data_IF_313865622048
#
_entry.id   IF_313865622048
#
_cell.length_a   1.000
_cell.length_b   1.000
_cell.length_c   1.000
_cell.angle_alpha   90.00
_cell.angle_beta   90.00
_cell.angle_gamma   90.00
#
_symmetry.space_group_name_H-M   'P 1'
#
loop_
_entity.id
_entity.type
_entity.pdbx_description
1 polymer ?
#
# COMPACT_ATOMS: atom_id res chain seq x y z
N UNK A 1 0.16 -68.07 7.56
CA UNK A 1 -0.59 -68.18 6.35
C UNK A 1 -0.44 -66.89 5.46
N UNK A 2 0.12 -66.25 4.07
CA UNK A 2 -0.39 -65.41 3.79
C UNK A 2 -1.08 -65.28 2.70
N UNK A 3 -2.44 -64.50 2.92
CA UNK A 3 -3.26 -64.78 1.30
C UNK A 3 -3.41 -63.25 0.86
N UNK A 4 -2.95 -63.29 -0.33
CA UNK A 4 -3.31 -62.07 -1.59
C UNK A 4 -4.34 -62.19 -2.60
N UNK A 5 -5.28 -61.59 -2.10
CA UNK A 5 -6.24 -61.82 -3.14
C UNK A 5 -7.04 -59.73 -3.86
N UNK A 6 -6.55 -60.38 -4.98
CA UNK A 6 -6.69 -59.03 -5.87
C UNK A 6 -7.85 -59.36 -6.62
N UNK A 7 -8.89 -58.28 -7.11
CA UNK A 7 -9.77 -58.03 -8.26
C UNK A 7 -9.21 -57.20 -8.98
N UNK A 8 -8.32 -56.01 -9.14
CA UNK A 8 -7.95 -54.77 -9.41
C UNK A 8 -9.28 -53.41 -9.34
N UNK A 9 -10.11 -53.25 -10.59
CA UNK A 9 -10.86 -52.51 -10.45
C UNK A 9 -11.64 -52.92 -10.17
N UNK A 10 -12.14 -54.16 -9.31
CA UNK A 10 -13.47 -54.79 -9.65
C UNK A 10 -14.16 -55.29 -8.81
N UNK A 11 -15.29 -54.88 -8.19
CA UNK A 11 -15.79 -55.64 -6.80
C UNK A 11 -15.40 -56.81 -6.07
N UNK A 12 -14.95 -57.39 -5.18
CA UNK A 12 -14.40 -58.05 -4.26
C UNK A 12 -15.38 -59.11 -3.59
N UNK A 13 -16.16 -60.03 -3.77
CA UNK A 13 -16.67 -60.73 -2.87
C UNK A 13 -16.36 -61.84 -2.46
N UNK A 14 -15.90 -61.73 -0.96
CA UNK A 14 -15.06 -62.99 -0.32
C UNK A 14 -15.97 -63.86 0.75
N UNK A 15 -16.01 -65.19 0.61
CA UNK A 15 -17.13 -66.08 1.00
C UNK A 15 -16.44 -67.12 1.88
N UNK A 16 -16.63 -67.20 2.90
CA UNK A 16 -15.65 -68.02 3.82
C UNK A 16 -16.61 -69.64 4.19
N UNK A 17 -16.60 -71.06 3.25
CA UNK A 17 -17.55 -71.67 3.41
C UNK A 17 -17.05 -72.99 4.16
N UNK A 18 -15.70 -72.51 5.31
CA UNK A 18 -15.14 -73.18 6.06
C UNK A 18 -15.74 -72.66 7.36
N UNK A 19 -15.68 -73.60 8.49
CA UNK A 19 -15.97 -73.34 9.85
C UNK A 19 -14.89 -73.60 10.85
N UNK A 20 -13.36 -73.46 9.73
CA UNK A 20 -12.28 -74.29 10.81
C UNK A 20 -11.59 -72.46 11.45
N UNK A 21 -11.03 -72.59 12.07
CA UNK A 21 -10.08 -71.65 12.51
C UNK A 21 -8.38 -71.75 12.18
N UNK A 22 -8.00 -71.30 11.35
CA UNK A 22 -6.48 -71.69 10.62
C UNK A 22 -5.62 -71.22 12.21
N UNK A 23 -4.75 -72.26 12.38
CA UNK A 23 -3.52 -72.03 13.22
C UNK A 23 -2.07 -72.55 11.97
N UNK A 24 -1.51 -71.77 12.17
CA UNK A 24 -1.02 -70.68 13.10
C UNK A 24 -1.53 -69.12 12.41
N UNK A 25 -1.99 -67.94 12.83
CA UNK A 25 -2.85 -66.96 12.46
C UNK A 25 -2.59 -66.43 10.62
N UNK A 26 -3.45 -65.76 10.10
CA UNK A 26 -3.49 -65.22 8.73
C UNK A 26 -3.09 -63.87 8.52
N UNK A 27 -2.54 -63.71 7.86
CA UNK A 27 -2.02 -62.48 6.96
C UNK A 27 -2.99 -62.63 5.41
N UNK A 28 -3.34 -61.32 5.71
CA UNK A 28 -4.73 -60.90 4.12
C UNK A 28 -4.25 -59.65 3.82
N UNK A 29 -3.61 -59.75 2.63
CA UNK A 29 -3.91 -58.55 1.38
C UNK A 29 -5.10 -58.89 0.69
N UNK A 30 -5.63 -57.43 0.85
CA UNK A 30 -6.67 -57.87 -1.09
C UNK A 30 -6.64 -55.80 -1.41
N UNK A 31 -6.64 -56.17 -2.51
CA UNK A 31 -6.86 -55.10 -3.70
C UNK A 31 -8.04 -55.21 -4.41
N UNK A 32 -9.08 -54.41 -4.37
CA UNK A 32 -10.56 -54.38 -5.07
C UNK A 32 -11.09 -52.70 -5.03
N UNK A 33 -11.74 -52.27 -5.87
CA UNK A 33 -12.54 -51.00 -5.87
C UNK A 33 -13.51 -50.99 -4.79
N UNK A 34 -13.98 -51.95 -4.42
CA UNK A 34 -14.81 -52.53 -3.10
C UNK A 34 -14.43 -54.05 -2.75
N UNK A 35 -14.45 -54.01 -1.40
CA UNK A 35 -14.35 -55.84 -0.86
C UNK A 35 -15.58 -55.93 0.38
N UNK A 36 -16.08 -56.67 -0.44
CA UNK A 36 -17.60 -56.87 0.44
C UNK A 36 -17.37 -58.66 1.42
N UNK A 37 -17.31 -58.82 2.51
CA UNK A 37 -17.46 -59.56 2.95
C UNK A 37 -18.73 -60.46 2.82
N UNK A 38 -18.83 -61.56 3.21
CA UNK A 38 -20.45 -62.38 3.91
C UNK A 38 -20.05 -63.03 4.97
N UNK A 39 -21.12 -63.55 5.46
CA UNK A 39 -20.58 -64.25 7.49
C UNK A 39 -20.06 -64.19 7.65
N UNK A 40 -19.10 -62.58 7.93
CA UNK A 40 -17.74 -62.30 8.83
C UNK A 40 -18.25 -62.49 10.18
N UNK A 41 -18.92 -63.23 11.28
CA UNK A 41 -19.44 -63.75 12.12
C UNK A 41 -18.24 -64.94 12.54
N UNK A 42 -18.12 -66.06 11.01
CA UNK A 42 -17.13 -66.82 10.71
C UNK A 42 -15.79 -66.93 11.84
N UNK A 43 -15.65 -68.16 12.53
CA UNK A 43 -14.18 -67.97 13.75
C UNK A 43 -12.99 -67.72 12.66
N UNK A 44 -13.02 -67.71 11.18
CA UNK A 44 -11.93 -67.43 10.14
C UNK A 44 -11.30 -65.94 10.67
N UNK A 45 -12.64 -65.24 10.31
CA UNK A 45 -11.98 -63.66 10.27
C UNK A 45 -11.47 -63.55 11.49
N UNK A 46 -12.11 -64.13 12.97
CA UNK A 46 -11.18 -63.63 14.33
C UNK A 46 -9.80 -64.16 13.99
N UNK A 47 -9.64 -64.99 13.12
CA UNK A 47 -7.93 -65.72 13.49
C UNK A 47 -7.15 -65.16 12.51
N UNK A 48 -7.56 -64.28 11.83
CA UNK A 48 -6.77 -62.94 11.06
C UNK A 48 -6.00 -62.01 11.64
N UNK A 49 -4.37 -62.11 12.07
CA UNK A 49 -3.62 -61.25 12.52
C UNK A 49 -3.32 -59.83 11.75
N UNK A 50 -3.00 -60.12 10.64
CA UNK A 50 -2.54 -58.83 9.79
C UNK A 50 -3.50 -59.13 8.63
N UNK A 51 -4.19 -57.61 8.40
CA UNK A 51 -5.19 -57.51 7.03
C UNK A 51 -4.54 -55.82 6.23
N UNK A 52 -4.52 -56.08 5.63
CA UNK A 52 -3.88 -54.36 4.40
C UNK A 52 -4.93 -54.63 3.48
N UNK A 53 -5.99 -53.68 3.46
CA UNK A 53 -6.90 -53.93 2.40
C UNK A 53 -6.48 -52.33 1.07
N UNK A 54 -6.11 -52.53 -0.07
CA UNK A 54 -6.69 -51.14 -0.86
C UNK A 54 -7.84 -51.16 -1.40
N UNK A 55 -8.88 -50.62 -1.37
CA UNK A 55 -10.03 -50.17 -1.82
C UNK A 55 -10.81 -49.10 -1.12
N UNK A 56 -11.54 -48.72 -1.89
CA UNK A 56 -12.62 -47.70 -1.79
C UNK A 56 -13.30 -47.96 -0.36
N UNK A 57 -14.27 -49.37 -0.81
CA UNK A 57 -15.31 -49.92 0.43
C UNK A 57 -14.62 -51.05 0.83
N UNK A 58 -14.99 -51.85 2.57
CA UNK A 58 -14.15 -52.77 3.05
C UNK A 58 -15.65 -53.48 4.14
N UNK A 59 -16.54 -53.60 3.29
CA UNK A 59 -18.10 -54.00 4.09
C UNK A 59 -18.10 -55.36 4.71
N UNK A 60 -18.86 -55.27 5.49
CA UNK A 60 -19.82 -56.70 5.87
C UNK A 60 -21.30 -56.49 5.90
N UNK A 61 -21.95 -56.46 4.92
CA UNK A 61 -23.60 -56.27 5.51
C UNK A 61 -23.71 -54.59 5.03
N UNK A 62 -23.62 -53.97 6.42
CA UNK A 62 -23.96 -52.44 6.60
C UNK A 62 -23.08 -51.79 7.08
N UNK A 63 -21.96 -52.71 7.72
CA UNK A 63 -20.71 -52.42 9.17
C UNK A 63 -19.69 -52.28 8.24
N UNK A 64 -18.73 -51.45 8.88
CA UNK A 64 -17.00 -51.63 8.34
C UNK A 64 -16.90 -53.32 8.71
N UNK A 65 -16.08 -53.90 7.89
CA UNK A 65 -16.03 -55.10 8.42
C UNK A 65 -14.48 -55.41 9.03
N UNK A 66 -13.97 -54.59 9.42
CA UNK A 66 -12.50 -54.61 9.74
C UNK A 66 -12.85 -55.10 11.44
N UNK A 67 -14.46 -54.59 11.94
CA UNK A 67 -14.93 -55.35 13.61
C UNK A 67 -15.27 -56.43 13.87
N UNK A 68 -15.02 -57.02 12.52
CA UNK A 68 -15.12 -58.69 12.76
C UNK A 68 -14.18 -59.11 12.92
N UNK A 69 -12.29 -58.43 12.90
CA UNK A 69 -10.79 -59.38 13.25
C UNK A 69 -10.93 -58.71 14.53
N UNK A 70 -10.95 -59.46 15.12
CA UNK A 70 -10.99 -59.06 16.55
C UNK A 70 -9.44 -59.50 17.45
N UNK A 71 -8.93 -60.81 16.61
CA UNK A 71 -7.13 -61.00 16.73
C UNK A 71 -6.23 -59.87 15.87
N UNK A 72 -7.10 -59.03 15.10
CA UNK A 72 -5.79 -58.37 14.30
C UNK A 72 -5.04 -57.09 15.37
N UNK A 73 -3.80 -57.53 14.73
CA UNK A 73 -2.59 -56.88 15.23
C UNK A 73 -1.83 -55.85 14.26
N UNK A 74 -2.21 -56.00 12.73
CA UNK A 74 -1.87 -55.37 11.91
C UNK A 74 -2.77 -54.99 10.88
N UNK A 75 -3.54 -53.73 11.05
CA UNK A 75 -4.36 -53.22 10.09
C UNK A 75 -3.67 -52.00 9.19
N UNK A 76 -3.88 -51.97 8.09
CA UNK A 76 -3.32 -51.30 7.00
C UNK A 76 -4.58 -50.70 6.00
N UNK A 77 -5.46 -49.57 5.88
CA UNK A 77 -6.20 -49.16 4.78
C UNK A 77 -5.86 -48.15 3.71
N UNK A 78 -5.82 -48.12 2.84
CA UNK A 78 -5.77 -47.46 1.88
C UNK A 78 -6.66 -47.26 1.13
N UNK A 79 -7.36 -45.57 1.16
CA UNK A 79 -8.48 -45.35 0.35
C UNK A 79 -8.34 -44.96 -0.99
N UNK A 80 -8.62 -45.35 -2.18
CA UNK A 80 -8.80 -44.80 -3.18
C UNK A 80 -10.00 -43.86 -3.06
N UNK A 81 -9.43 -42.43 -3.20
CA UNK A 81 -10.77 -41.34 -3.04
C UNK A 81 -12.11 -41.71 -3.53
N UNK A 82 -12.69 -42.07 -2.53
CA UNK A 82 -14.64 -42.38 -3.24
C UNK A 82 -15.87 -41.36 -2.20
N UNK A 83 -16.22 -40.72 -3.25
CA UNK A 83 -17.64 -39.82 -3.26
C UNK A 83 -18.35 -40.36 -1.87
N UNK A 84 -18.30 -41.74 -1.52
CA UNK A 84 -19.26 -42.08 -0.38
C UNK A 84 -18.69 -42.67 1.03
N UNK A 85 -19.15 -42.43 2.19
CA UNK A 85 -18.53 -42.05 3.23
C UNK A 85 -19.19 -43.48 4.02
N UNK A 86 -17.84 -44.18 4.60
CA UNK A 86 -18.30 -45.58 5.28
C UNK A 86 -17.49 -44.84 6.40
N UNK A 87 -18.41 -45.19 8.14
CA UNK A 87 -18.18 -45.24 9.37
C UNK A 87 -17.73 -46.05 9.52
N UNK A 88 -15.85 -45.64 9.95
CA UNK A 88 -15.06 -46.60 10.99
C UNK A 88 -15.29 -46.38 12.07
N UNK A 89 -15.61 -45.68 13.02
CA UNK A 89 -15.81 -45.65 14.28
C UNK A 89 -15.63 -47.23 15.25
N UNK A 90 -15.98 -47.74 14.48
CA UNK A 90 -15.86 -49.31 15.00
C UNK A 90 -14.35 -49.92 15.29
N UNK A 91 -13.82 -49.23 15.08
CA UNK A 91 -12.09 -49.53 14.88
C UNK A 91 -11.81 -49.58 16.55
N UNK A 92 -12.78 -48.36 17.47
CA UNK A 92 -12.12 -48.91 18.85
C UNK A 92 -12.47 -50.56 19.10
N UNK A 93 -13.06 -51.20 18.74
CA UNK A 93 -13.39 -52.80 18.58
C UNK A 93 -11.93 -53.35 18.72
N UNK A 94 -11.27 -52.88 18.25
CA UNK A 94 -9.58 -53.77 18.07
C UNK A 94 -8.37 -53.45 18.95
N UNK A 95 -9.13 -54.58 20.22
CA UNK A 95 -7.86 -53.96 21.21
C UNK A 95 -6.89 -54.30 21.19
N UNK A 96 -6.14 -55.90 20.03
CA UNK A 96 -4.96 -56.60 19.71
C UNK A 96 -4.50 -55.23 18.76
N UNK A 97 -4.50 -54.71 18.29
CA UNK A 97 -4.10 -53.86 17.60
C UNK A 97 -2.65 -53.20 18.03
N UNK A 98 -1.77 -53.42 16.85
CA UNK A 98 -0.39 -52.81 17.32
C UNK A 98 0.00 -52.02 16.10
N UNK A 99 -0.20 -51.66 15.51
CA UNK A 99 0.10 -51.36 13.89
C UNK A 99 -1.00 -50.59 13.17
N UNK A 100 -1.81 -49.38 13.54
CA UNK A 100 -2.44 -49.09 12.30
C UNK A 100 -1.95 -47.69 11.25
N UNK A 101 -2.06 -48.10 9.80
CA UNK A 101 -2.06 -47.22 9.19
C UNK A 101 -3.54 -46.90 7.85
N UNK A 102 -4.17 -45.70 7.81
CA UNK A 102 -4.87 -45.09 7.48
C UNK A 102 -4.25 -44.20 6.05
N UNK A 103 -4.54 -44.78 4.81
CA UNK A 103 -3.81 -43.24 3.96
C UNK A 103 -5.40 -43.39 3.01
N UNK A 104 -5.55 -41.69 2.74
CA UNK A 104 -6.37 -41.65 1.62
C UNK A 104 -7.92 -41.52 2.72
N UNK A 105 -7.95 -41.38 3.74
CA UNK A 105 -9.52 -41.54 4.49
C UNK A 105 -9.36 -39.97 5.19
N UNK A 106 -10.69 -39.03 4.99
CA UNK A 106 -11.22 -38.30 5.18
C UNK A 106 -11.57 -38.27 6.93
N UNK A 107 -10.98 -38.46 7.85
CA UNK A 107 -11.36 -38.49 9.73
C UNK A 107 -11.99 -37.27 9.59
N UNK A 108 -12.27 -36.04 9.25
CA UNK A 108 -13.03 -35.32 9.29
C UNK A 108 -14.83 -35.19 9.02
N UNK A 109 -14.82 -35.92 8.49
CA UNK A 109 -16.18 -36.62 8.25
C UNK A 109 -16.76 -37.77 9.55
N UNK A 110 -16.23 -37.92 9.98
CA UNK A 110 -16.18 -39.29 10.60
C UNK A 110 -16.80 -38.43 11.73
N UNK A 111 -18.04 -39.52 12.24
CA UNK A 111 -18.97 -38.98 13.02
C UNK A 111 -19.17 -39.22 14.59
N UNK A 112 -17.86 -40.35 14.65
CA UNK A 112 -16.87 -40.84 16.00
C UNK A 112 -16.22 -40.26 15.72
N UNK A 113 -14.83 -39.66 15.18
CA UNK A 113 -13.96 -39.51 15.39
C UNK A 113 -13.18 -39.23 16.49
N UNK A 114 -13.65 -38.53 17.64
CA UNK A 114 -13.62 -38.67 19.09
C UNK A 114 -13.28 -40.04 19.46
N UNK A 115 -14.33 -40.76 19.31
CA UNK A 115 -14.00 -42.26 19.94
C UNK A 115 -13.47 -43.40 18.88
N UNK A 116 -13.13 -43.04 17.60
CA UNK A 116 -12.51 -43.68 16.77
C UNK A 116 -11.04 -44.48 17.41
N UNK A 117 -10.63 -43.74 17.91
CA UNK A 117 -8.76 -44.37 18.52
C UNK A 117 -9.31 -44.72 20.25
N UNK A 118 -10.56 -45.08 20.83
CA UNK A 118 -10.73 -44.86 21.93
C UNK A 118 -10.39 -46.68 22.16
N UNK A 119 -10.08 -46.99 23.77
CA UNK A 119 -9.45 -48.30 23.43
C UNK A 119 -8.24 -48.91 23.23
N UNK A 120 -7.70 -48.38 22.23
CA UNK A 120 -6.57 -49.09 21.61
C UNK A 120 -5.27 -48.25 22.45
N UNK A 121 -5.14 -49.15 23.68
CA UNK A 121 -4.10 -49.31 24.51
C UNK A 121 -3.13 -49.86 24.01
N UNK A 122 -3.14 -50.98 23.30
CA UNK A 122 -1.82 -51.87 22.88
C UNK A 122 -1.37 -51.16 21.37
N UNK A 123 -1.70 -49.86 20.94
CA UNK A 123 -1.30 -49.26 19.88
C UNK A 123 0.23 -48.86 19.61
N UNK A 124 1.21 -49.39 19.21
CA UNK A 124 2.45 -49.56 19.14
C UNK A 124 2.58 -47.86 17.95
N UNK A 125 2.18 -48.11 16.56
CA UNK A 125 2.41 -47.34 15.96
C UNK A 125 1.11 -47.01 14.57
N UNK A 126 1.07 -45.15 15.02
CA UNK A 126 0.19 -44.70 14.28
C UNK A 126 -0.09 -44.24 13.20
N UNK A 127 0.08 -44.49 11.87
CA UNK A 127 0.56 -43.73 10.22
C UNK A 127 -0.64 -43.27 9.58
N UNK A 128 -0.60 -42.18 9.73
CA UNK A 128 -1.98 -40.90 8.95
C UNK A 128 -1.64 -40.60 7.73
N UNK A 129 -1.27 -41.07 6.82
CA UNK A 129 -0.95 -40.36 5.31
C UNK A 129 -2.58 -39.86 4.40
N UNK A 130 -2.07 -38.60 3.95
CA UNK A 130 -3.15 -37.69 2.98
C UNK A 130 -4.30 -37.91 3.60
N UNK A 131 -4.72 -37.52 5.40
CA UNK A 131 -5.64 -37.40 6.16
C UNK A 131 -5.51 -35.95 6.27
N UNK A 132 -7.33 -35.27 5.69
CA UNK A 132 -7.47 -34.33 6.41
C UNK A 132 -7.79 -33.85 7.98
N UNK A 133 -6.99 -33.75 8.40
CA UNK A 133 -7.52 -33.00 9.69
C UNK A 133 -6.58 -32.00 10.23
N UNK A 134 -7.37 -31.13 10.96
CA UNK A 134 -6.26 -30.02 11.24
C UNK A 134 -5.70 -30.49 12.88
N UNK A 135 -6.10 -31.45 13.40
CA UNK A 135 -4.60 -31.74 14.29
C UNK A 135 -5.22 -32.97 15.51
N UNK A 136 -4.21 -33.87 15.56
CA UNK A 136 -5.06 -34.90 16.27
C UNK A 136 -5.33 -33.91 17.87
N UNK A 137 -6.56 -33.58 18.57
CA UNK A 137 -6.68 -33.22 19.43
C UNK A 137 -5.94 -33.64 21.08
N UNK A 138 -6.02 -33.69 21.68
CA UNK A 138 -5.29 -34.08 22.94
C UNK A 138 -6.40 -35.15 24.05
N UNK A 139 -7.83 -34.97 23.54
CA UNK A 139 -8.29 -35.84 23.73
C UNK A 139 -8.45 -37.31 22.99
N UNK A 140 -8.13 -36.93 21.84
CA UNK A 140 -8.67 -38.13 20.88
C UNK A 140 -6.93 -39.03 21.29
N UNK A 141 -6.61 -38.37 21.72
CA UNK A 141 -4.78 -39.55 21.63
C UNK A 141 -4.79 -40.16 23.33
N UNK A 142 -6.18 -39.65 24.38
CA UNK A 142 -5.78 -40.06 25.66
C UNK A 142 -5.46 -41.43 26.14
N UNK A 143 -6.37 -42.40 25.62
CA UNK A 143 -6.01 -44.04 25.30
C UNK A 143 -5.00 -44.61 25.20
N UNK A 144 -3.97 -43.90 23.69
CA UNK A 144 -2.78 -44.62 23.40
C UNK A 144 -1.62 -44.20 24.48
N UNK A 145 -1.52 -44.83 25.23
CA UNK A 145 -0.59 -44.91 26.05
C UNK A 145 0.82 -45.52 25.50
N UNK A 146 0.50 -46.67 24.65
CA UNK A 146 1.87 -47.45 24.59
C UNK A 146 2.60 -46.53 23.42
N UNK A 147 1.87 -46.09 22.18
CA UNK A 147 2.27 -45.28 20.90
C UNK A 147 3.84 -44.60 20.90
N UNK A 148 4.69 -45.29 20.20
CA UNK A 148 6.17 -45.42 20.24
C UNK A 148 5.99 -44.12 18.93
N UNK A 149 5.11 -44.15 17.64
CA UNK A 149 6.13 -43.58 16.47
C UNK A 149 4.71 -43.10 16.25
N UNK A 150 4.20 -42.18 15.38
CA UNK A 150 3.08 -41.46 15.24
C UNK A 150 3.57 -41.06 14.00
N UNK A 151 3.12 -41.02 12.55
CA UNK A 151 3.50 -39.87 11.54
C UNK A 151 2.15 -39.55 10.90
N UNK A 152 1.82 -38.37 10.94
CA UNK A 152 0.70 -37.55 10.72
C UNK A 152 0.98 -36.74 9.36
N UNK A 153 1.23 -37.22 8.05
CA UNK A 153 1.74 -36.06 7.22
C UNK A 153 -0.21 -35.91 6.46
N UNK A 154 -0.48 -35.29 7.44
CA UNK A 154 -1.71 -34.45 7.04
C UNK A 154 -1.72 -33.55 6.54
N UNK A 155 -2.00 -33.24 5.04
CA UNK A 155 -2.08 -31.77 4.08
C UNK A 155 -2.76 -31.23 4.68
N UNK A 156 -2.67 -30.13 5.51
CA UNK A 156 -3.20 -29.14 5.79
C UNK A 156 -3.73 -28.10 4.12
N UNK A 157 -4.52 -27.28 3.81
CA UNK A 157 -5.35 -27.86 2.92
C UNK A 157 -4.88 -26.29 1.72
N UNK A 158 -3.55 -26.42 1.75
CA UNK A 158 -2.40 -25.41 1.13
C UNK A 158 -3.14 -24.29 0.40
N UNK A 159 -4.24 -25.14 -0.75
CA UNK A 159 -5.10 -24.12 -1.49
C UNK A 159 -5.79 -23.40 -0.72
N UNK A 160 -6.38 -23.70 0.81
CA UNK A 160 -7.35 -22.77 1.48
C UNK A 160 -6.22 -21.76 2.00
N UNK A 161 -4.77 -21.84 2.02
CA UNK A 161 -4.33 -21.30 3.18
C UNK A 161 -3.22 -19.91 1.96
N UNK A 162 -3.38 -20.40 0.76
CA UNK A 162 -3.00 -19.82 -0.22
C UNK A 162 -3.94 -18.82 -0.65
N UNK A 163 -5.40 -19.02 -0.75
CA UNK A 163 -6.00 -18.60 -0.85
C UNK A 163 -6.85 -16.95 -0.18
N UNK A 164 -6.58 -17.55 1.47
CA UNK A 164 -6.72 -16.92 2.32
C UNK A 164 -5.70 -15.45 2.09
N UNK A 165 -4.10 -16.01 2.00
CA UNK A 165 -2.75 -15.32 1.41
C UNK A 165 -2.93 -13.74 0.57
N UNK A 166 -3.72 -14.81 -0.95
CA UNK A 166 -3.82 -13.98 -1.86
C UNK A 166 -4.88 -12.92 -2.05
N UNK A 167 -6.20 -13.32 -1.27
CA UNK A 167 -7.22 -12.47 -1.39
C UNK A 167 -6.96 -11.45 -0.19
N UNK A 168 -6.04 -11.30 0.81
CA UNK A 168 -5.26 -10.37 1.48
C UNK A 168 -4.77 -9.81 1.17
N UNK A 169 -3.59 -10.06 0.38
CA UNK A 169 -2.91 -9.64 -0.23
C UNK A 169 -3.25 -8.49 -1.39
N UNK A 170 -4.22 -8.38 -1.73
CA UNK A 170 -5.16 -7.79 -2.93
C UNK A 170 -5.92 -6.67 -2.45
N UNK A 171 -6.81 -7.28 -1.53
CA UNK A 171 -7.15 -6.16 -0.46
C UNK A 171 -6.30 -5.18 0.02
N UNK A 172 -4.98 -5.29 0.40
CA UNK A 172 -3.99 -4.45 0.85
C UNK A 172 -3.72 -3.92 -0.18
N UNK A 173 -3.29 -4.67 -1.33
CA UNK A 173 -2.82 -3.49 -2.59
C UNK A 173 -3.68 -2.14 -3.03
N UNK A 174 -5.22 -3.10 -3.25
CA UNK A 174 -6.35 -1.83 -3.21
C UNK A 174 -6.46 -0.66 -2.51
N UNK A 175 -6.42 -1.17 -0.80
CA UNK A 175 -6.10 -0.32 -0.11
C UNK A 175 -5.07 0.84 -0.17
N UNK A 176 -3.61 0.46 -0.20
CA UNK A 176 -2.64 0.99 -0.73
C UNK A 176 -2.86 2.23 -2.18
N UNK A 177 -3.69 1.89 -2.84
CA UNK A 177 -3.72 2.97 -4.19
C UNK A 177 -5.13 3.39 -3.63
N UNK A 178 -5.72 2.83 -3.20
CA UNK A 178 -7.08 4.17 -3.09
C UNK A 178 -6.48 5.46 -1.98
N UNK A 179 -5.50 4.66 -0.99
CA UNK A 179 -4.86 6.14 -0.14
C UNK A 179 -4.15 6.62 -0.70
N UNK A 180 -3.59 6.23 -2.14
CA UNK A 180 -2.66 6.80 -2.86
C UNK A 180 -2.99 7.93 -3.71
N UNK A 181 -4.58 7.84 -4.44
CA UNK A 181 -5.16 8.37 -5.20
C UNK A 181 -6.01 9.44 -4.01
N UNK A 182 -6.18 9.41 -3.03
CA UNK A 182 -6.53 10.19 -1.81
C UNK A 182 -5.81 11.05 -1.33
N UNK A 183 -4.28 10.66 -1.29
CA UNK A 183 -3.45 11.49 -0.72
C UNK A 183 -2.43 12.03 -2.08
N UNK A 184 -2.43 11.86 -3.15
CA UNK A 184 -1.87 12.85 -3.99
C UNK A 184 -2.36 13.89 -4.18
N UNK A 185 -3.07 14.43 -3.93
CA UNK A 185 -3.42 16.21 -3.71
C UNK A 185 -2.67 16.17 -2.50
N UNK A 186 -2.85 16.09 -1.70
CA UNK A 186 -2.43 16.28 -0.06
C UNK A 186 -0.90 16.37 -0.39
N UNK A 187 -0.35 15.13 -0.73
CA UNK A 187 1.31 14.95 -0.87
C UNK A 187 2.10 15.95 -1.77
N UNK A 188 1.32 16.27 -3.20
CA UNK A 188 1.82 17.46 -4.03
C UNK A 188 1.80 18.57 -3.29
N UNK A 189 0.82 19.16 -2.86
CA UNK A 189 0.88 20.09 -1.78
C UNK A 189 1.52 20.68 -0.49
N UNK A 190 1.90 19.52 -0.27
CA UNK A 190 2.57 19.19 0.68
C UNK A 190 3.60 19.77 0.55
N UNK A 191 4.20 18.97 -0.22
CA UNK A 191 5.64 18.59 -1.18
C UNK A 191 5.77 20.19 -1.55
N UNK A 192 4.96 20.82 -2.52
CA UNK A 192 5.30 21.95 -2.75
C UNK A 192 5.17 22.94 -1.45
N UNK A 193 4.63 23.30 -0.16
CA UNK A 193 4.83 23.82 1.11
C UNK A 193 6.13 23.85 1.25
N UNK A 194 6.71 22.67 1.28
CA UNK A 194 8.05 21.92 2.15
C UNK A 194 8.92 22.80 0.97
N UNK A 195 9.11 22.90 -0.56
CA UNK A 195 9.77 23.32 -1.26
C UNK A 195 10.17 24.89 -1.21
N UNK A 196 8.85 25.31 -0.62
CA UNK A 196 9.14 27.26 -0.69
C UNK A 196 9.68 27.12 0.73
N UNK A 197 9.21 26.17 1.59
CA UNK A 197 10.22 26.75 3.08
C UNK A 197 11.26 26.37 2.77
N UNK A 198 11.73 25.36 2.44
CA UNK A 198 13.06 24.98 2.11
C UNK A 198 13.89 26.43 1.34
N UNK A 199 13.33 26.86 0.11
CA UNK A 199 14.21 27.56 -0.58
C UNK A 199 14.08 28.85 0.38
N UNK A 200 13.22 29.12 1.12
CA UNK A 200 12.77 30.11 2.16
C UNK A 200 14.14 29.65 3.17
N UNK A 201 14.81 28.47 4.13
CA UNK A 201 15.79 28.19 5.36
C UNK A 201 16.60 28.41 4.38
N UNK A 202 17.02 28.14 2.88
CA UNK A 202 18.37 28.16 2.43
C UNK A 202 18.96 29.65 1.73
N UNK A 203 17.91 30.59 1.82
CA UNK A 203 18.06 31.65 1.26
C UNK A 203 18.38 32.82 2.75
N UNK A 204 17.50 32.36 4.05
CA UNK A 204 18.00 33.38 4.93
C UNK A 204 18.89 33.85 5.50
N UNK A 205 19.86 32.93 5.73
CA UNK A 205 21.29 33.12 5.96
C UNK A 205 21.92 34.18 5.28
N UNK A 206 21.97 34.19 3.97
CA UNK A 206 22.42 35.14 3.54
C UNK A 206 22.37 36.64 3.06
N UNK A 207 21.02 37.13 3.70
CA UNK A 207 20.02 38.21 3.74
C UNK A 207 20.31 38.79 4.96
N UNK A 208 20.42 38.35 5.93
CA UNK A 208 20.71 39.17 7.54
C UNK A 208 22.27 40.01 7.63
N UNK A 209 21.96 40.66 6.79
CA UNK A 209 23.58 41.56 6.67
C UNK A 209 23.71 42.35 5.79
N UNK A 210 23.41 42.21 4.69
CA UNK A 210 23.09 42.66 3.49
C UNK A 210 22.82 44.18 2.83
N UNK A 211 21.48 44.46 3.56
CA UNK A 211 20.00 45.37 3.64
C UNK A 211 20.25 46.35 4.47
N UNK A 212 19.91 47.30 4.21
CA UNK A 212 19.86 48.39 5.54
C UNK A 212 18.33 48.57 5.50
N UNK A 213 17.88 48.45 4.55
CA UNK A 213 16.59 49.05 4.19
C UNK A 213 15.41 47.44 3.91
N UNK A 214 13.75 47.04 4.32
CA UNK A 214 13.17 46.31 3.83
C UNK A 214 12.51 46.59 2.76
N UNK A 215 12.51 47.66 2.57
CA UNK A 215 11.85 47.92 1.30
C UNK A 215 12.63 49.44 0.53
N UNK A 216 12.37 50.12 -0.41
CA UNK A 216 12.71 50.92 -1.07
C UNK A 216 11.43 51.63 -1.50
N UNK A 217 10.59 52.81 -1.20
CA UNK A 217 9.50 53.25 -1.40
C UNK A 217 10.10 54.44 -2.77
N UNK A 218 9.55 54.08 -4.14
CA UNK A 218 9.64 55.07 -5.13
C UNK A 218 8.37 55.32 -5.12
N UNK A 219 8.25 56.80 -5.17
CA UNK A 219 6.77 57.73 -5.14
C UNK A 219 6.52 58.88 -5.95
N UNK A 220 5.91 59.54 -6.34
CA UNK A 220 5.74 61.28 -6.87
C UNK A 220 5.91 61.72 -5.54
N UNK A 221 6.31 63.15 -5.69
CA UNK A 221 6.13 64.20 -4.55
C UNK A 221 4.59 64.80 -4.56
N UNK A 222 4.29 64.51 -5.81
CA UNK A 222 2.38 64.97 -5.33
C UNK A 222 1.93 64.29 -4.45
N UNK A 223 2.25 62.84 -4.41
CA UNK A 223 1.80 61.82 -3.70
C UNK A 223 1.87 61.69 -2.34
N UNK A 224 2.67 62.58 -1.77
CA UNK A 224 3.93 62.27 -0.62
C UNK A 224 3.01 62.61 0.24
N UNK A 225 1.98 63.14 0.61
CA UNK A 225 1.12 63.65 1.83
C UNK A 225 0.43 62.13 1.87
N UNK A 226 -0.19 61.69 0.81
CA UNK A 226 -0.81 59.83 0.92
C UNK A 226 -0.13 59.04 1.42
N UNK A 227 1.08 59.32 0.81
CA UNK A 227 2.04 58.15 0.86
C UNK A 227 2.30 58.33 2.80
N UNK A 228 2.53 59.93 3.48
CA UNK A 228 3.17 59.81 4.79
C UNK A 228 1.84 59.37 5.89
N UNK A 229 0.69 59.74 5.26
CA UNK A 229 -0.56 59.83 6.06
C UNK A 229 -1.30 58.65 6.19
N UNK A 230 -1.17 57.45 5.30
CA UNK A 230 -1.60 56.09 4.97
C UNK A 230 -0.74 54.78 5.09
N UNK A 231 -0.25 55.25 4.32
CA UNK A 231 1.15 54.00 3.67
C UNK A 231 2.14 53.65 4.79
N UNK A 232 2.93 54.83 5.22
CA UNK A 232 4.17 54.67 6.11
C UNK A 232 3.41 54.23 7.68
N UNK A 233 2.07 54.40 8.08
CA UNK A 233 1.85 54.23 9.51
C UNK A 233 1.56 52.81 9.63
N UNK A 234 0.93 52.38 8.45
CA UNK A 234 0.29 50.97 8.27
C UNK A 234 1.61 49.79 7.89
N UNK A 235 3.07 50.75 7.62
CA UNK A 235 4.06 49.49 7.52
C UNK A 235 5.37 49.16 7.90
N UNK A 236 5.53 51.22 8.79
CA UNK A 236 6.54 51.50 9.99
C UNK A 236 5.92 50.78 10.87
N UNK A 237 4.33 51.48 11.66
CA UNK A 237 3.96 51.28 13.20
C UNK A 237 2.52 50.75 13.66
N UNK A 238 2.03 50.23 12.60
CA UNK A 238 0.67 49.75 12.60
C UNK A 238 0.60 47.77 12.33
N UNK A 239 1.21 47.56 11.39
CA UNK A 239 1.84 46.16 10.85
C UNK A 239 3.02 45.46 11.26
N UNK A 240 2.66 44.15 11.99
CA UNK A 240 3.39 43.62 12.17
C UNK A 240 3.82 42.37 10.79
N UNK A 241 4.85 42.33 11.00
CA UNK A 241 6.20 42.63 10.89
C UNK A 241 6.54 44.58 11.02
N UNK A 242 6.87 45.16 11.62
CA UNK A 242 7.32 46.70 11.52
C UNK A 242 8.30 46.37 10.24
N UNK A 243 7.95 47.30 9.39
CA UNK A 243 9.09 47.41 7.91
C UNK A 243 10.50 48.86 8.29
N UNK A 244 11.36 48.57 7.87
CA UNK A 244 12.38 49.74 7.86
C UNK A 244 12.40 50.13 6.68
N UNK A 245 11.46 51.43 5.77
CA UNK A 245 11.77 51.51 4.82
C UNK A 245 12.20 52.78 4.28
N UNK A 246 12.92 53.20 3.37
CA UNK A 246 14.20 53.91 2.51
C UNK A 246 12.92 54.75 1.75
N UNK A 247 13.23 56.29 1.71
CA UNK A 247 12.14 56.86 1.36
C UNK A 247 13.29 58.06 0.43
N UNK A 248 13.18 58.79 -0.33
CA UNK A 248 14.09 59.52 -0.97
C UNK A 248 13.82 60.97 -0.57
N UNK A 249 12.74 61.78 0.34
CA UNK A 249 12.41 62.58 0.71
C UNK A 249 13.45 62.89 2.69
N UNK A 250 13.78 61.81 2.65
CA UNK A 250 14.14 61.50 4.10
C UNK A 250 15.53 61.45 4.45
N UNK A 251 15.26 60.28 3.60
CA UNK A 251 16.98 59.20 4.16
C UNK A 251 17.88 59.47 2.34
N UNK A 252 17.85 60.05 1.69
CA UNK A 252 18.63 60.63 0.57
C UNK A 252 19.90 61.37 1.17
N UNK A 253 21.21 61.40 1.08
CA UNK A 253 22.36 62.10 1.43
C UNK A 253 22.28 62.93 0.62
N UNK A 254 22.13 64.44 1.44
CA UNK A 254 22.13 65.82 0.89
C UNK A 254 23.94 65.68 0.11
N UNK A 255 24.85 66.60 -1.13
CA UNK A 255 24.85 66.91 -1.18
C UNK A 255 26.02 65.31 -1.95
N UNK A 256 24.85 64.49 -2.25
CA UNK A 256 25.15 63.20 -3.36
C UNK A 256 24.83 63.20 -4.54
N UNK A 257 24.75 63.10 -5.98
CA UNK A 257 23.74 62.51 -6.90
C UNK A 257 22.92 62.37 -6.24
N UNK A 258 21.74 62.64 -7.46
CA UNK A 258 20.38 61.97 -7.07
C UNK A 258 20.71 60.26 -7.45
N UNK A 259 21.03 60.42 -9.28
CA UNK A 259 20.89 58.76 -9.24
C UNK A 259 21.76 58.42 -8.42
N UNK A 260 22.99 58.49 -7.99
CA UNK A 260 23.63 57.66 -7.26
C UNK A 260 22.83 57.32 -5.85
N UNK A 261 22.28 58.29 -5.54
CA UNK A 261 21.32 58.22 -3.90
C UNK A 261 20.08 56.77 -4.69
N UNK A 262 19.36 57.23 -5.72
CA UNK A 262 18.30 56.36 -6.10
C UNK A 262 19.17 54.23 -6.28
N UNK A 263 20.08 54.87 -6.69
CA UNK A 263 20.73 53.27 -7.04
C UNK A 263 21.31 52.55 -5.56
N UNK A 264 22.14 53.47 -4.86
CA UNK A 264 22.36 52.93 -3.61
C UNK A 264 20.70 53.00 -2.92
N UNK A 265 20.13 53.03 -2.82
CA UNK A 265 18.71 53.13 -2.08
C UNK A 265 18.42 51.50 -2.72
N UNK A 266 18.24 51.32 -3.87
CA UNK A 266 17.71 50.53 -4.35
C UNK A 266 18.13 49.13 -4.08
N UNK A 267 19.95 49.28 -4.62
CA UNK A 267 20.80 48.16 -3.97
C UNK A 267 20.56 47.97 -2.53
N UNK A 268 20.46 48.90 -1.86
CA UNK A 268 20.49 49.11 -0.05
C UNK A 268 19.21 48.46 0.65
N UNK A 269 18.50 47.92 -0.17
CA UNK A 269 16.76 47.86 -0.17
C UNK A 269 16.36 46.23 -0.55
N UNK A 270 16.06 45.38 0.36
CA UNK A 270 15.11 44.17 -0.30
C UNK A 270 14.52 44.14 -1.32
N UNK A 271 13.50 44.73 -0.95
CA UNK A 271 12.19 45.64 -2.12
C UNK A 271 12.13 46.42 -2.47
N UNK A 272 11.83 47.06 -3.65
CA UNK A 272 11.36 48.18 -4.56
C UNK A 272 9.99 48.31 -4.46
N UNK A 273 9.13 49.30 -3.89
CA UNK A 273 7.80 49.30 -3.90
C UNK A 273 7.85 50.70 -5.16
N UNK A 274 7.17 50.35 -5.72
CA UNK A 274 6.98 51.95 -6.99
C UNK A 274 4.92 52.32 -6.97
N UNK A 275 4.62 53.20 -6.50
CA UNK A 275 3.25 53.98 -6.13
C UNK A 275 2.85 54.56 -7.39
N UNK A 276 1.98 54.01 -8.17
CA UNK A 276 1.82 54.13 -9.79
C UNK A 276 0.60 55.36 -9.72
N UNK A 277 1.25 56.50 -9.70
CA UNK A 277 0.03 56.83 -10.21
C UNK A 277 0.21 58.07 -11.81
N UNK A 278 -0.60 58.59 -11.99
CA UNK A 278 -0.95 59.53 -13.13
C UNK A 278 0.45 60.47 -12.91
N UNK A 279 0.88 61.11 -11.65
CA UNK A 279 1.50 61.77 -11.56
C UNK A 279 2.75 61.25 -11.47
N UNK A 280 3.26 59.87 -10.58
CA UNK A 280 4.07 59.47 -10.64
C UNK A 280 4.79 58.94 -11.90
N UNK A 281 3.68 58.77 -13.33
CA UNK A 281 4.16 58.62 -14.89
C UNK A 281 4.48 59.60 -15.90
N UNK A 282 3.79 60.73 -14.96
CA UNK A 282 4.49 62.18 -15.96
C UNK A 282 5.61 62.59 -15.14
N UNK A 283 6.54 61.88 -14.12
CA UNK A 283 7.54 62.65 -13.47
C UNK A 283 8.93 61.82 -13.97
N UNK A 284 9.88 62.53 -14.24
CA UNK A 284 11.30 62.18 -15.02
C UNK A 284 11.95 61.52 -13.52
N UNK A 285 11.97 61.18 -12.86
CA UNK A 285 12.97 60.71 -11.55
C UNK A 285 12.14 59.37 -11.13
N UNK A 286 10.86 59.40 -11.42
CA UNK A 286 10.21 57.91 -10.98
C UNK A 286 9.95 57.58 -12.52
N UNK A 287 9.66 58.06 -13.48
CA UNK A 287 10.13 57.08 -14.58
C UNK A 287 11.48 56.39 -14.73
N UNK A 288 12.56 56.95 -14.20
CA UNK A 288 13.74 56.32 -14.23
C UNK A 288 14.06 55.03 -12.98
N UNK A 289 13.35 55.51 -12.05
CA UNK A 289 13.04 54.51 -10.62
C UNK A 289 12.66 53.19 -11.07
N UNK A 290 11.75 53.21 -12.06
CA UNK A 290 11.11 52.32 -12.30
C UNK A 290 12.01 51.51 -13.31
N UNK A 291 12.13 52.36 -14.42
CA UNK A 291 13.23 51.52 -15.34
C UNK A 291 14.15 50.88 -15.08
N UNK A 292 14.94 51.28 -13.92
CA UNK A 292 16.09 50.86 -12.83
C UNK A 292 15.22 49.53 -11.98
N UNK A 293 14.63 49.70 -11.43
CA UNK A 293 14.05 48.67 -10.79
C UNK A 293 13.70 47.11 -11.91
N UNK A 294 12.83 47.42 -13.15
CA UNK A 294 12.61 46.95 -13.53
C UNK A 294 13.62 46.13 -14.41
N UNK A 295 15.00 46.60 -14.73
CA UNK A 295 16.14 46.29 -14.98
C UNK A 295 16.78 45.56 -13.95
N UNK A 296 16.64 45.70 -13.01
CA UNK A 296 17.32 44.81 -11.96
C UNK A 296 16.46 43.65 -11.49
N UNK A 297 15.46 43.75 -11.44
CA UNK A 297 14.08 42.33 -12.14
C UNK A 297 14.97 41.33 -12.93
N UNK A 298 14.86 41.91 -14.26
CA UNK A 298 15.37 41.13 -15.26
C UNK A 298 16.24 40.65 -15.31
N UNK A 299 18.05 41.10 -14.95
CA UNK A 299 19.25 41.05 -14.55
C UNK A 299 19.29 40.15 -13.66
N UNK A 300 19.04 40.41 -12.45
CA UNK A 300 18.93 39.71 -11.18
C UNK A 300 18.51 38.22 -10.93
N UNK A 301 16.85 38.53 -11.66
CA UNK A 301 15.98 37.25 -11.78
C UNK A 301 15.25 37.33 -10.33
N UNK A 302 15.41 38.33 -9.68
CA UNK A 302 14.36 38.00 -8.60
C UNK A 302 13.37 39.14 -8.60
N UNK A 303 12.10 38.02 -7.93
CA UNK A 303 11.01 38.74 -7.53
C UNK A 303 11.09 40.54 -6.45
N UNK A 304 11.69 41.32 -6.95
CA UNK A 304 12.21 42.31 -6.00
C UNK A 304 11.42 43.51 -5.93
N UNK A 305 10.22 43.71 -7.21
CA UNK A 305 9.47 44.93 -7.59
C UNK A 305 8.19 44.62 -7.35
N UNK A 306 7.86 45.66 -6.48
CA UNK A 306 5.98 45.84 -6.50
C UNK A 306 5.56 46.56 -6.73
N UNK A 307 4.36 46.71 -7.63
CA UNK A 307 3.54 47.90 -7.54
C UNK A 307 2.61 47.82 -7.11
N UNK A 308 2.34 49.18 -6.91
CA UNK A 308 1.38 49.88 -5.93
C UNK A 308 0.26 50.60 -6.93
N UNK A 309 -0.67 50.18 -7.57
CA UNK A 309 -1.48 51.37 -8.37
C UNK A 309 -2.44 52.15 -7.35
N UNK A 310 -2.38 53.40 -7.18
CA UNK A 310 -3.05 54.74 -6.26
C UNK A 310 -4.38 54.81 -7.01
N UNK A 311 -4.00 54.73 -8.53
CA UNK A 311 -5.52 55.35 -9.22
C UNK A 311 -5.57 53.85 -10.76
N UNK A 312 -6.57 53.82 -11.13
CA UNK A 312 -7.08 53.33 -12.42
C UNK A 312 -6.07 54.06 -13.70
N UNK A 313 -5.17 53.59 -13.69
CA UNK A 313 -4.11 53.52 -15.29
C UNK A 313 -4.76 53.17 -16.67
N UNK A 314 -5.46 53.79 -17.00
CA UNK A 314 -5.79 53.63 -18.20
C UNK A 314 -4.76 52.62 -18.96
N UNK A 315 -5.13 51.38 -19.73
CA UNK A 315 -4.29 50.68 -20.76
C UNK A 315 -4.40 51.59 -22.22
N UNK A 316 -2.54 51.45 -22.54
CA UNK A 316 -2.36 52.42 -23.33
C UNK A 316 -3.04 51.68 -24.42
N UNK A 317 -3.46 53.27 -25.03
CA UNK A 317 -3.97 52.84 -26.21
C UNK A 317 -3.33 52.48 -27.49
N UNK A 318 -3.80 51.65 -28.20
CA UNK A 318 -3.05 50.81 -29.73
C UNK A 318 -2.28 52.19 -30.17
N UNK A 319 -0.65 51.67 -30.45
CA UNK A 319 -0.21 52.58 -31.69
C UNK A 319 -1.46 52.88 -32.66
N UNK A 320 -1.07 53.83 -32.95
CA UNK A 320 -2.17 53.98 -34.43
C UNK A 320 -1.19 53.55 -35.60
N UNK A 321 -2.17 52.64 -35.81
CA UNK A 321 -1.80 51.86 -37.55
C UNK A 321 -0.73 51.21 -37.35
N UNK A 322 -0.73 49.90 -37.21
CA UNK A 322 0.25 49.32 -37.87
C UNK A 322 0.10 48.16 -38.87
N UNK A 323 -0.68 48.50 -40.00
CA UNK A 323 -1.03 48.37 -40.95
C UNK A 323 -0.38 48.28 -42.09
N UNK A 324 1.07 47.94 -42.25
CA UNK A 324 1.80 48.54 -43.99
C UNK A 324 3.49 49.28 -43.43
N UNK A 325 4.15 48.89 -43.73
CA UNK A 325 5.59 49.36 -44.06
C UNK A 325 6.81 49.99 -43.20
N UNK A 326 8.08 49.17 -43.42
CA UNK A 326 9.23 49.48 -42.89
C UNK A 326 9.48 50.93 -43.26
N UNK A 327 10.41 51.65 -42.51
CA UNK A 327 11.27 52.22 -42.22
C UNK A 327 12.06 52.87 -40.79
N UNK A 328 13.51 53.01 -40.95
CA UNK A 328 13.86 53.65 -39.60
C UNK A 328 13.91 55.46 -39.35
N UNK A 329 13.79 55.48 -38.07
CA UNK A 329 14.52 56.33 -37.76
C UNK A 329 14.53 56.19 -35.83
N UNK A 330 15.78 56.41 -35.21
CA UNK A 330 16.30 57.17 -34.53
C UNK A 330 16.02 58.70 -34.47
N UNK A 331 15.23 59.03 -33.08
CA UNK A 331 15.16 60.00 -33.01
C UNK A 331 13.36 61.25 -32.65
N UNK A 332 13.31 60.41 -31.26
CA UNK A 332 12.29 61.07 -30.89
C UNK A 332 11.72 61.28 -29.34
N UNK A 333 12.46 62.45 -28.19
CA UNK A 333 12.54 62.31 -27.28
C UNK A 333 10.87 61.66 -26.86
N UNK A 334 10.97 60.88 -25.54
CA UNK A 334 9.68 60.30 -25.31
C UNK A 334 9.11 61.05 -24.21
N UNK A 335 7.64 61.71 -24.58
CA UNK A 335 6.62 61.92 -23.71
C UNK A 335 6.25 61.59 -22.46
N UNK A 336 5.63 61.83 -21.91
CA UNK A 336 5.68 61.09 -20.19
C UNK A 336 4.48 60.04 -20.69
N UNK A 337 3.86 59.62 -22.12
CA UNK A 337 3.29 58.64 -22.07
C UNK A 337 4.04 57.38 -22.33
N UNK A 338 4.94 56.83 -22.21
CA UNK A 338 6.01 56.05 -22.21
C UNK A 338 6.49 54.85 -21.63
N UNK A 339 5.83 55.36 -19.98
CA UNK A 339 5.90 54.92 -18.90
C UNK A 339 4.83 53.72 -18.65
N UNK A 340 3.83 54.11 -18.98
CA UNK A 340 2.97 53.23 -18.68
C UNK A 340 3.02 52.10 -19.91
N UNK A 341 3.44 52.41 -21.27
CA UNK A 341 3.64 51.71 -22.42
C UNK A 341 5.04 49.90 -21.42
N UNK A 342 5.67 50.30 -20.79
CA UNK A 342 6.55 49.73 -20.38
C UNK A 342 5.73 48.43 -19.61
N UNK A 343 5.21 48.99 -19.08
CA UNK A 343 4.43 47.98 -17.63
C UNK A 343 3.44 46.88 -18.39
N UNK A 344 3.00 47.18 -19.28
CA UNK A 344 2.09 46.25 -19.57
C UNK A 344 2.73 45.38 -20.59
N UNK A 345 4.22 45.42 -21.12
CA UNK A 345 4.59 44.35 -22.01
C UNK A 345 5.53 43.44 -21.04
N UNK A 346 5.72 43.32 -19.87
CA UNK A 346 6.29 42.86 -19.00
C UNK A 346 5.43 41.72 -17.98
N UNK A 347 3.88 42.00 -17.92
CA UNK A 347 2.76 41.16 -17.05
C UNK A 347 1.98 40.21 -18.70
N UNK A 348 2.20 40.40 -19.39
CA UNK A 348 1.31 39.17 -20.48
C UNK A 348 2.45 38.27 -20.45
N UNK A 349 3.79 37.60 -19.89
CA UNK A 349 4.21 36.17 -20.01
C UNK A 349 3.78 34.74 -19.17
N UNK A 350 3.26 35.68 -18.07
CA UNK A 350 2.90 34.43 -17.41
C UNK A 350 1.12 33.86 -17.26
N UNK A 351 0.51 33.46 -18.45
CA UNK A 351 -0.86 32.43 -18.76
C UNK A 351 -0.37 31.02 -18.37
N UNK A 352 -0.82 30.32 -17.59
CA UNK A 352 -1.27 29.23 -17.52
C UNK A 352 -1.37 27.99 -18.66
N UNK A 353 0.10 27.09 -19.24
CA UNK A 353 -0.24 25.93 -19.38
C UNK A 353 -0.33 24.28 -18.86
#
# INVERSE_FOLDING_TARGET
>A
MHMNISSMWYTLNIIIGSNSTPKPGVSLQLSATTVFFQDCWRPFFQSVVSLTAITERLLCGSHFAARYFTSLQYFGFNSVLSAEFVDMTDLNTLVEMRYLALMGVELYRQPGLATMFHNLTKLETLNLVTCRILSLEEEMSRDLHSLRYSAANCSLDVGFVLFLCTSLGLLLFMLVVLLHQLAREYLLAFCHIIRCWLEEAVRRPNLRGRYCYDAFVSYSGRDERWLVEQLLPGLEQRGHPFLRLCLHSRDFQLGKDIVDNITDSLYGSRYTVCVVSRNYLHSNWCSLELRLATLRLLVEQRDILILVFLEDIPPCPPPPGQAGQDQDLLGLAPGPGHAACLLGSSVDQTGPS
#
